data_IF_772991400230
#
_entry.id   IF_772991400230
#
_cell.length_a   1.000
_cell.length_b   1.000
_cell.length_c   1.000
_cell.angle_alpha   90.00
_cell.angle_beta   90.00
_cell.angle_gamma   90.00
#
_symmetry.space_group_name_H-M   'P 1'
#
loop_
_entity.id
_entity.type
_entity.pdbx_description
1 polymer ?
#
# COMPACT_ATOMS: atom_id res chain seq x y z
N UNK A 1 -2.09 -25.75 15.80
CA UNK A 1 -0.59 -26.12 15.75
C UNK A 1 -0.17 -27.21 17.36
N UNK A 2 -0.45 -26.07 18.40
CA UNK A 2 -0.02 -26.79 19.61
C UNK A 2 -0.97 -28.45 20.18
N UNK A 3 -1.86 -28.31 19.70
CA UNK A 3 -2.38 -30.05 20.03
C UNK A 3 -1.80 -30.73 18.70
N UNK A 4 -2.08 -30.57 17.85
CA UNK A 4 -1.65 -31.52 16.96
C UNK A 4 -0.10 -31.90 17.61
N UNK A 5 0.82 -30.91 18.09
CA UNK A 5 2.24 -31.43 17.75
C UNK A 5 2.40 -32.07 19.72
N UNK A 6 1.49 -31.70 20.49
CA UNK A 6 1.46 -32.22 21.59
C UNK A 6 1.10 -33.95 21.59
N UNK A 7 -0.06 -33.86 20.87
CA UNK A 7 -1.01 -35.91 20.00
C UNK A 7 0.57 -36.16 19.62
N UNK A 8 1.64 -35.23 18.63
CA UNK A 8 2.60 -36.27 17.96
C UNK A 8 3.91 -36.24 19.01
N UNK A 9 4.15 -35.82 19.89
CA UNK A 9 5.07 -35.67 20.48
C UNK A 9 6.40 -35.00 20.53
N UNK A 10 5.80 -34.06 19.67
CA UNK A 10 6.91 -33.04 18.77
C UNK A 10 7.12 -31.95 19.87
N UNK A 11 8.26 -31.41 20.69
CA UNK A 11 7.99 -30.26 21.32
C UNK A 11 8.60 -29.04 20.82
N UNK A 12 7.15 -28.20 20.75
CA UNK A 12 6.91 -26.76 20.26
C UNK A 12 8.62 -26.36 20.70
N UNK A 13 8.77 -25.31 19.09
CA UNK A 13 10.15 -24.48 19.70
C UNK A 13 9.86 -23.34 20.16
N UNK A 14 10.47 -22.43 21.23
CA UNK A 14 11.20 -22.15 22.77
C UNK A 14 10.46 -20.96 21.50
N UNK A 15 9.28 -20.02 22.22
CA UNK A 15 9.22 -18.98 21.71
C UNK A 15 10.62 -17.86 21.96
N UNK A 16 11.21 -17.42 20.89
CA UNK A 16 12.38 -16.19 21.07
C UNK A 16 11.60 -14.54 21.56
N UNK A 17 11.87 -14.28 22.02
CA UNK A 17 11.38 -12.88 22.83
C UNK A 17 12.03 -12.19 22.03
N UNK A 18 12.95 -12.19 21.04
CA UNK A 18 13.23 -10.76 20.43
C UNK A 18 12.11 -11.06 18.77
N UNK A 19 12.15 -12.28 18.68
CA UNK A 19 11.07 -12.37 17.49
C UNK A 19 9.54 -11.78 17.69
N UNK A 20 8.99 -12.30 19.17
CA UNK A 20 7.66 -11.97 19.51
C UNK A 20 7.95 -10.41 19.57
N UNK A 21 9.17 -9.17 19.91
CA UNK A 21 8.88 -8.09 19.62
C UNK A 21 9.30 -7.58 18.60
N UNK A 22 9.57 -8.25 17.65
CA UNK A 22 9.56 -7.80 16.43
C UNK A 22 8.08 -8.00 15.41
N UNK A 23 7.72 -8.81 16.40
CA UNK A 23 6.03 -8.92 15.36
C UNK A 23 5.28 -8.01 16.15
N UNK A 24 5.37 -7.29 17.80
CA UNK A 24 4.99 -6.66 18.00
C UNK A 24 4.91 -5.26 17.65
N UNK A 25 6.38 -4.97 17.65
CA UNK A 25 6.45 -3.99 16.91
C UNK A 25 6.37 -3.70 14.64
N UNK A 26 5.99 -4.58 14.49
CA UNK A 26 5.24 -4.94 13.19
C UNK A 26 3.58 -4.43 12.97
N UNK A 27 2.94 -5.55 14.10
CA UNK A 27 1.72 -4.86 14.28
C UNK A 27 1.65 -3.16 14.89
N UNK A 28 2.24 -2.36 15.49
CA UNK A 28 1.88 -1.29 15.69
C UNK A 28 2.37 -0.25 14.21
N UNK A 29 2.97 -0.79 13.19
CA UNK A 29 3.41 -0.26 12.17
C UNK A 29 2.01 -0.40 11.15
N UNK A 30 1.62 -1.64 11.18
CA UNK A 30 0.37 -1.42 10.24
C UNK A 30 -0.59 -0.70 11.10
N UNK A 31 -1.03 -0.25 12.47
CA UNK A 31 -1.64 0.89 12.46
C UNK A 31 -1.25 1.98 12.29
N UNK A 32 0.13 2.52 12.49
CA UNK A 32 0.29 3.48 11.62
C UNK A 32 0.07 3.84 10.43
N UNK A 33 0.12 2.77 9.47
CA UNK A 33 -0.41 3.04 7.89
C UNK A 33 -1.58 2.65 7.95
N UNK A 34 -2.55 2.11 8.44
CA UNK A 34 -3.83 2.22 8.32
C UNK A 34 -4.44 3.76 8.91
N UNK A 35 -3.94 4.26 10.17
CA UNK A 35 -4.08 5.68 10.31
C UNK A 35 -3.95 6.37 9.28
N UNK A 36 -2.47 6.49 8.65
CA UNK A 36 -2.11 7.41 7.56
C UNK A 36 -2.84 7.71 6.47
N UNK A 37 -3.65 6.07 5.79
CA UNK A 37 -4.53 5.83 4.58
C UNK A 37 -5.88 6.69 5.41
N UNK A 38 -6.23 6.35 6.57
CA UNK A 38 -7.52 7.13 6.84
C UNK A 38 -7.22 8.90 6.80
N UNK A 39 -5.95 9.73 7.12
CA UNK A 39 -5.77 10.60 7.06
C UNK A 39 -5.83 11.06 5.56
N UNK A 40 -5.48 10.68 4.57
CA UNK A 40 -5.32 10.64 3.27
C UNK A 40 -6.71 10.76 2.63
N UNK A 41 -7.54 9.45 2.60
CA UNK A 41 -9.03 8.95 2.50
C UNK A 41 -9.71 10.42 2.84
N UNK A 42 -9.71 10.57 3.95
CA UNK A 42 -9.96 12.16 4.89
C UNK A 42 -9.42 13.62 4.28
N UNK A 43 -8.65 13.89 3.70
CA UNK A 43 -7.86 15.02 2.84
C UNK A 43 -8.17 14.94 1.66
N UNK A 44 -8.52 13.94 1.05
CA UNK A 44 -9.36 13.63 -0.38
C UNK A 44 -10.65 14.02 -0.14
N UNK A 45 -11.79 14.32 1.14
CA UNK A 45 -13.01 14.94 1.18
C UNK A 45 -13.34 15.82 1.60
N UNK A 46 -11.81 16.45 2.03
CA UNK A 46 -11.66 18.05 2.65
C UNK A 46 -11.87 18.86 1.46
N UNK A 47 -11.93 20.09 1.94
CA UNK A 47 -11.60 21.33 1.05
C UNK A 47 -10.41 21.31 0.38
N UNK A 48 -9.38 20.99 0.70
CA UNK A 48 -7.81 20.84 0.18
C UNK A 48 -7.78 19.98 -0.42
N UNK A 49 -8.69 18.74 -0.69
CA UNK A 49 -8.93 17.59 -1.83
C UNK A 49 -9.89 18.29 -3.55
N UNK A 50 -10.16 19.06 -3.33
CA UNK A 50 -10.44 19.68 -4.19
C UNK A 50 -9.98 19.45 -6.11
N UNK A 51 -9.22 19.85 -5.29
CA UNK A 51 -8.07 19.76 -6.84
C UNK A 51 -7.80 18.17 -7.28
N UNK A 52 -7.46 17.33 -5.90
CA UNK A 52 -7.65 15.90 -6.24
C UNK A 52 -8.54 14.90 -6.86
N UNK A 53 -9.82 15.62 -5.97
CA UNK A 53 -11.11 15.03 -7.04
C UNK A 53 -11.87 15.20 -8.24
N UNK A 54 -11.09 16.65 -8.47
CA UNK A 54 -11.56 17.23 -9.85
C UNK A 54 -10.40 16.52 -11.03
N UNK A 55 -9.26 16.13 -10.89
CA UNK A 55 -8.08 15.49 -11.75
C UNK A 55 -8.92 13.96 -11.72
N UNK A 56 -9.22 13.09 -10.26
CA UNK A 56 -10.24 12.04 -10.36
C UNK A 56 -10.78 11.83 -11.00
N UNK A 57 -12.22 12.83 -11.41
CA UNK A 57 -13.30 12.85 -12.30
C UNK A 57 -12.94 13.31 -13.69
N UNK A 58 -11.81 13.81 -13.36
CA UNK A 58 -11.48 13.91 -15.13
C UNK A 58 -10.78 12.52 -16.01
N UNK A 59 -10.35 12.07 -14.48
CA UNK A 59 -9.96 10.92 -15.56
C UNK A 59 -10.94 9.55 -15.62
N UNK A 60 -12.38 10.00 -15.37
CA UNK A 60 -13.13 8.97 -15.10
C UNK A 60 -13.67 8.37 -14.26
N UNK A 61 -12.70 8.17 -12.87
CA UNK A 61 -12.78 7.39 -11.68
C UNK A 61 -13.95 7.78 -10.78
N UNK A 62 -15.02 6.76 -10.95
CA UNK A 62 -15.97 6.64 -9.88
C UNK A 62 -16.30 6.76 -8.63
N UNK A 63 -16.72 7.50 -7.60
CA UNK A 63 -16.45 7.26 -5.97
C UNK A 63 -16.73 5.78 -5.45
N UNK A 64 -17.25 4.90 -6.04
CA UNK A 64 -17.60 3.30 -5.80
C UNK A 64 -15.74 2.50 -6.19
N UNK A 65 -15.23 3.07 -7.05
CA UNK A 65 -13.70 2.51 -7.53
C UNK A 65 -12.80 3.18 -6.91
N UNK A 66 -13.19 4.66 -6.48
CA UNK A 66 -12.20 5.71 -5.52
C UNK A 66 -12.15 5.13 -3.85
N UNK A 67 -13.27 4.68 -3.53
CA UNK A 67 -13.58 3.74 -2.37
C UNK A 67 -12.85 2.33 -2.07
N UNK A 68 -13.05 1.86 -3.22
CA UNK A 68 -12.81 0.33 -3.38
C UNK A 68 -11.23 0.25 -3.04
N UNK A 69 -10.67 1.11 -3.91
CA UNK A 69 -9.14 0.98 -4.28
C UNK A 69 -8.79 2.36 -2.92
N UNK A 70 -9.64 2.77 -2.18
CA UNK A 70 -9.01 3.79 -0.60
C UNK A 70 -8.46 4.85 -1.54
N UNK A 71 -8.51 5.52 -2.25
CA UNK A 71 -7.68 6.57 -3.13
C UNK A 71 -7.76 7.76 -1.97
N UNK A 72 -6.74 8.14 -1.65
CA UNK A 72 -6.53 9.79 -0.64
C UNK A 72 -5.64 10.95 -1.72
N UNK A 73 -5.24 11.70 -0.63
CA UNK A 73 -4.95 12.93 -0.87
C UNK A 73 -4.10 13.52 -0.26
N UNK A 74 -2.41 13.45 -0.22
CA UNK A 74 -1.52 13.93 0.37
C UNK A 74 -1.29 15.59 -0.07
N UNK A 75 -2.09 16.44 1.09
CA UNK A 75 -2.13 17.60 1.19
C UNK A 75 -0.63 18.29 0.82
N UNK A 76 -1.07 19.48 0.31
CA UNK A 76 0.36 20.76 -0.15
C UNK A 76 1.00 21.12 1.39
N UNK A 77 0.91 20.08 2.22
CA UNK A 77 1.98 20.39 3.84
C UNK A 77 3.45 19.53 4.04
N UNK A 78 3.88 20.49 4.89
CA UNK A 78 5.27 20.16 4.57
C UNK A 78 5.12 18.87 6.22
N UNK A 79 3.65 18.82 6.87
CA UNK A 79 3.63 18.26 8.43
C UNK A 79 2.65 17.71 8.54
N UNK A 80 1.41 17.85 7.66
CA UNK A 80 0.03 17.88 8.17
C UNK A 80 -0.22 16.15 8.02
N UNK A 81 0.45 15.50 7.81
CA UNK A 81 0.18 14.02 7.94
C UNK A 81 0.61 13.52 9.74
N UNK A 82 2.45 14.04 9.53
CA UNK A 82 3.22 14.11 10.71
C UNK A 82 2.36 14.16 12.10
N UNK A 83 1.92 15.52 11.97
CA UNK A 83 1.22 16.34 13.04
C UNK A 83 0.00 15.57 13.20
N UNK A 84 -0.71 15.36 12.48
CA UNK A 84 -2.03 13.72 12.56
C UNK A 84 -1.42 12.86 13.43
N UNK A 85 -0.50 12.43 13.01
CA UNK A 85 -0.17 10.73 13.16
C UNK A 85 0.74 11.28 14.61
N UNK A 86 1.05 12.41 15.10
CA UNK A 86 1.57 12.47 16.42
C UNK A 86 0.69 12.86 17.35
N UNK A 87 -0.73 13.74 17.39
CA UNK A 87 -2.21 13.90 17.57
C UNK A 87 -2.81 12.66 18.11
N UNK A 88 -2.07 11.78 17.17
CA UNK A 88 -2.73 9.75 17.59
C UNK A 88 -1.68 9.21 18.54
N UNK A 89 -0.52 10.15 19.11
CA UNK A 89 0.42 9.34 20.05
C UNK A 89 0.98 8.54 19.17
N UNK A 90 1.52 8.53 18.24
CA UNK A 90 2.24 7.72 17.19
C UNK A 90 3.48 8.68 17.30
N UNK A 91 5.04 7.77 17.64
CA UNK A 91 5.85 8.73 17.99
C UNK A 91 6.79 8.61 16.82
N UNK A 92 7.79 9.60 16.66
CA UNK A 92 8.22 10.14 15.70
C UNK A 92 9.26 8.43 14.76
N UNK A 93 9.83 7.66 15.79
CA UNK A 93 10.34 6.97 15.42
C UNK A 93 9.34 5.72 13.93
N UNK A 94 8.42 5.65 14.93
CA UNK A 94 7.40 4.75 14.20
C UNK A 94 6.90 5.58 12.76
N UNK A 95 6.80 6.51 12.88
CA UNK A 95 6.15 7.49 11.64
C UNK A 95 7.75 7.17 10.67
N UNK A 96 8.80 7.40 11.15
CA UNK A 96 10.10 7.67 10.07
C UNK A 96 10.39 5.81 9.41
N UNK A 97 10.15 4.91 10.54
CA UNK A 97 10.15 3.69 10.36
C UNK A 97 8.94 3.38 8.88
N UNK A 98 7.83 3.83 9.12
CA UNK A 98 6.65 3.29 8.21
C UNK A 98 7.09 4.64 6.32
N UNK A 99 8.20 4.83 6.57
CA UNK A 99 8.92 5.92 5.29
C UNK A 99 7.54 6.91 5.09
N UNK A 100 6.96 7.46 5.67
CA UNK A 100 5.93 8.47 5.86
C UNK A 100 6.46 9.89 5.46
N UNK A 101 7.92 10.06 6.25
CA UNK A 101 8.47 11.48 6.21
C UNK A 101 9.83 11.17 5.48
N UNK A 102 10.12 12.21 5.43
CA UNK A 102 11.91 12.32 4.53
C UNK A 102 12.15 13.09 6.01
N UNK A 103 13.15 12.24 6.56
CA UNK A 103 14.36 12.45 7.43
C UNK A 103 16.06 11.96 6.94
N UNK A 104 16.87 12.41 7.94
CA UNK A 104 18.30 11.71 7.64
C UNK A 104 19.46 12.50 8.00
N UNK A 105 20.20 12.75 7.47
CA UNK A 105 21.52 13.65 7.47
C UNK A 105 21.15 14.70 6.51
N UNK A 106 21.40 15.89 7.09
CA UNK A 106 21.22 17.20 6.01
C UNK A 106 19.78 17.45 6.57
N UNK A 107 19.09 16.95 6.88
CA UNK A 107 17.48 17.44 7.35
C UNK A 107 17.20 17.64 9.05
N UNK A 108 17.54 19.40 8.90
CA UNK A 108 16.90 19.32 10.37
C UNK A 108 15.94 19.18 11.26
N UNK A 109 14.47 19.24 10.56
CA UNK A 109 13.70 18.84 10.61
C UNK A 109 12.62 17.62 9.76
N UNK A 110 12.19 16.73 10.03
CA UNK A 110 11.33 15.62 8.97
C UNK A 110 10.11 16.69 8.62
N UNK A 111 9.93 15.80 7.36
CA UNK A 111 8.34 16.53 6.85
C UNK A 111 7.68 15.68 5.53
N UNK A 112 6.56 15.76 5.81
CA UNK A 112 5.65 14.82 4.76
C UNK A 112 6.20 14.13 3.49
N UNK A 113 6.67 12.85 3.10
CA UNK A 113 7.25 12.85 1.99
C UNK A 113 6.18 12.85 1.05
N UNK A 114 4.59 12.59 0.86
CA UNK A 114 4.04 12.38 0.08
C UNK A 114 2.96 13.58 0.21
N UNK A 115 3.42 15.10 -0.79
CA UNK A 115 3.00 16.23 -0.64
C UNK A 115 2.61 16.36 -2.45
N UNK A 116 1.00 17.43 -2.12
CA UNK A 116 0.32 17.72 -3.16
C UNK A 116 0.33 16.43 -4.31
N UNK A 117 -0.17 15.42 -4.05
CA UNK A 117 -0.69 13.80 -4.60
C UNK A 117 -1.38 13.09 -4.32
N UNK A 118 -2.01 12.35 -5.23
CA UNK A 118 -3.16 11.53 -4.93
C UNK A 118 -2.23 10.22 -4.82
N UNK A 119 -2.99 9.65 -3.71
CA UNK A 119 -2.30 8.30 -2.92
C UNK A 119 -3.22 7.05 -3.41
N UNK A 120 -2.04 6.32 -3.35
CA UNK A 120 -2.43 5.10 -3.49
C UNK A 120 -1.88 3.80 -2.15
N UNK A 121 -2.70 3.72 -1.31
CA UNK A 121 -2.17 2.31 -0.52
C UNK A 121 -1.81 1.14 -1.55
N UNK A 122 -0.71 0.58 -0.98
CA UNK A 122 -0.26 -0.61 -1.38
C UNK A 122 -0.68 -1.90 0.14
N UNK A 123 -1.59 -2.48 -0.43
CA UNK A 123 -1.71 -3.97 0.45
C UNK A 123 -0.71 -5.09 0.26
N UNK A 124 -0.34 -6.01 1.43
CA UNK A 124 -0.10 -7.50 1.39
C UNK A 124 -1.22 -8.24 0.67
N UNK A 125 -0.63 -9.14 0.84
CA UNK A 125 -1.67 -10.40 0.41
C UNK A 125 -2.65 -10.53 1.53
N UNK A 126 -2.50 -10.17 2.79
CA UNK A 126 -3.57 -10.09 3.95
C UNK A 126 -4.14 -8.72 3.92
N UNK A 127 -4.18 -8.30 2.83
CA UNK A 127 -5.21 -6.89 2.82
C UNK A 127 -4.37 -5.69 3.71
N UNK A 128 -3.35 -6.09 4.55
CA UNK A 128 -3.05 -4.72 5.52
C UNK A 128 -1.89 -3.60 4.78
N UNK A 129 -2.11 -2.67 5.00
CA UNK A 129 -1.58 -1.47 3.80
C UNK A 129 -0.09 -1.85 4.16
N UNK A 130 0.94 -1.48 3.76
CA UNK A 130 2.52 -1.81 3.95
C UNK A 130 3.35 -0.42 3.25
N UNK A 131 2.81 -0.06 2.00
CA UNK A 131 3.28 1.11 1.55
C UNK A 131 1.98 1.90 0.91
N UNK A 132 2.41 3.57 -0.03
CA UNK A 132 1.95 4.11 -0.44
C UNK A 132 2.53 4.34 -1.71
N UNK A 133 1.70 4.61 -2.72
CA UNK A 133 2.01 5.36 -4.37
C UNK A 133 1.81 6.64 -4.05
N UNK A 134 2.25 7.73 -4.79
CA UNK A 134 1.71 9.04 -4.97
C UNK A 134 1.85 9.20 -6.13
N UNK A 135 1.15 9.88 -6.91
CA UNK A 135 0.55 10.78 -8.07
C UNK A 135 0.94 12.06 -8.13
N UNK A 136 1.57 12.56 -8.56
CA UNK A 136 1.41 14.32 -8.30
C UNK A 136 0.73 14.99 -9.19
N UNK A 137 0.03 15.83 -8.60
CA UNK A 137 -1.03 16.73 -9.26
C UNK A 137 0.02 18.13 -10.33
N UNK A 138 0.86 18.53 -9.60
CA UNK A 138 1.63 19.60 -10.43
C UNK A 138 2.27 19.11 -11.46
N UNK A 139 2.63 19.52 -12.45
CA UNK A 139 3.48 19.08 -14.03
C UNK A 139 4.80 19.35 -13.10
N UNK A 140 4.92 20.22 -12.47
CA UNK A 140 6.27 20.73 -11.92
C UNK A 140 6.90 19.84 -11.23
N UNK A 141 6.49 19.00 -10.56
CA UNK A 141 6.92 17.76 -9.29
C UNK A 141 7.84 17.22 -10.10
N UNK A 142 9.27 17.21 -8.96
CA UNK A 142 10.33 16.73 -9.59
C UNK A 142 10.07 14.76 -10.20
N UNK A 143 9.15 14.38 -9.63
CA UNK A 143 8.74 13.22 -10.07
C UNK A 143 6.91 13.07 -10.27
N UNK A 144 6.53 12.12 -11.14
CA UNK A 144 5.36 11.88 -11.31
C UNK A 144 4.74 11.05 -10.77
N UNK A 145 5.62 10.10 -10.42
CA UNK A 145 4.79 9.44 -9.23
C UNK A 145 6.31 8.73 -8.14
N UNK A 146 5.85 8.70 -7.04
CA UNK A 146 6.43 8.28 -6.02
C UNK A 146 6.40 7.56 -5.39
N UNK A 147 7.06 6.32 -4.11
CA UNK A 147 5.99 5.13 -3.77
C UNK A 147 6.93 5.60 -2.57
N UNK A 148 6.80 4.38 -1.06
CA UNK A 148 7.77 4.86 -0.09
C UNK A 148 9.05 3.86 -0.54
N UNK A 149 9.64 4.67 0.61
CA UNK A 149 11.01 4.10 0.34
C UNK A 149 10.83 2.03 0.67
N UNK A 150 11.91 1.66 0.48
CA UNK A 150 12.32 0.21 1.31
C UNK A 150 11.99 0.58 3.39
N UNK A 151 10.86 -0.23 3.52
CA UNK A 151 10.91 -0.17 5.07
C UNK A 151 10.87 -1.98 5.74
N UNK A 152 10.88 -2.15 6.46
CA UNK A 152 10.27 -3.05 7.14
C UNK A 152 9.29 -3.93 7.20
N UNK A 153 8.16 -3.22 6.66
CA UNK A 153 6.92 -3.80 6.27
C UNK A 153 7.13 -4.25 4.38
N UNK A 154 7.69 -3.12 4.01
CA UNK A 154 7.61 -2.82 2.37
C UNK A 154 9.24 -3.23 1.89
N UNK A 155 8.97 -3.83 0.64
CA UNK A 155 9.77 -4.33 -0.16
C UNK A 155 9.76 -4.31 -1.23
N UNK A 156 9.93 -3.17 -2.20
CA UNK A 156 9.48 -2.99 -3.08
C UNK A 156 9.40 -4.27 -4.44
N UNK A 157 10.65 -4.93 -4.80
CA UNK A 157 10.67 -6.09 -5.34
C UNK A 157 9.91 -7.17 -5.25
N UNK A 158 9.41 -7.61 -4.21
CA UNK A 158 8.82 -8.37 -3.71
C UNK A 158 6.80 -8.21 -3.63
N UNK A 159 6.42 -7.12 -3.96
CA UNK A 159 4.87 -6.69 -3.98
C UNK A 159 4.04 -6.50 -5.34
N UNK A 160 3.45 -6.82 -5.94
CA UNK A 160 2.81 -6.36 -6.68
C UNK A 160 1.70 -5.31 -6.60
N UNK A 161 0.61 -4.46 -6.47
CA UNK A 161 -0.38 -3.59 -6.26
C UNK A 161 -1.87 -4.19 -7.18
N UNK A 162 -2.32 -4.25 -6.03
CA UNK A 162 -3.17 -5.12 -6.30
C UNK A 162 -3.24 -6.40 -6.10
N UNK A 163 -2.41 -7.25 -5.66
CA UNK A 163 -2.38 -8.35 -5.78
C UNK A 163 -3.14 -9.26 -4.80
N UNK A 164 -3.53 -8.98 -3.46
CA UNK A 164 -4.92 -9.61 -3.02
C UNK A 164 -6.19 -9.81 -3.50
N UNK A 165 -6.69 -8.54 -4.47
CA UNK A 165 -7.59 -8.47 -5.28
C UNK A 165 -7.56 -9.57 -6.28
N UNK A 166 -6.65 -9.33 -7.21
CA UNK A 166 -6.22 -10.31 -8.52
C UNK A 166 -6.28 -11.33 -8.12
N UNK A 167 -5.87 -11.72 -6.79
CA UNK A 167 -5.40 -13.32 -6.38
C UNK A 167 -6.74 -13.66 -6.37
N UNK A 168 -7.81 -13.44 -5.79
CA UNK A 168 -8.95 -13.62 -5.71
C UNK A 168 -9.82 -13.32 -6.64
N UNK A 169 -9.88 -12.78 -7.79
CA UNK A 169 -10.39 -12.74 -9.35
C UNK A 169 -9.62 -13.54 -9.97
N UNK A 170 -8.58 -14.44 -9.98
CA UNK A 170 -7.65 -15.38 -11.04
C UNK A 170 -8.41 -16.61 -10.19
N UNK A 171 -9.09 -17.16 -8.65
CA UNK A 171 -9.81 -17.97 -8.55
C UNK A 171 -11.28 -18.38 -9.09
N UNK A 172 -10.83 -19.64 -9.30
CA UNK A 172 -12.90 -20.36 -9.58
C UNK A 172 -13.63 -19.84 -8.89
N UNK A 173 -14.75 -19.13 -9.36
CA UNK A 173 -15.60 -19.05 -9.24
C UNK A 173 -17.03 -19.31 -9.45
N UNK A 174 -18.11 -19.65 -8.93
CA UNK A 174 -19.58 -19.82 -9.46
C UNK A 174 -19.47 -21.27 -10.32
N UNK A 175 -18.36 -21.81 -10.46
CA UNK A 175 -18.48 -22.79 -11.72
C UNK A 175 -17.40 -22.14 -12.92
N UNK A 176 -17.52 -21.07 -13.27
CA UNK A 176 -16.30 -20.47 -13.98
C UNK A 176 -14.63 -20.77 -14.09
N UNK A 177 -13.66 -20.92 -14.97
CA UNK A 177 -12.99 -21.86 -14.37
C UNK A 177 -11.56 -20.54 -13.83
N UNK A 178 -10.59 -20.89 -13.90
CA UNK A 178 -9.46 -19.75 -13.05
C UNK A 178 -9.23 -18.57 -14.05
N UNK A 179 -9.52 -17.90 -13.79
CA UNK A 179 -8.94 -16.60 -15.17
C UNK A 179 -7.25 -15.95 -14.92
N UNK A 180 -7.25 -15.76 -16.06
CA UNK A 180 -5.35 -15.25 -16.01
C UNK A 180 -4.76 -13.79 -15.39
N UNK A 181 -3.93 -14.55 -14.69
CA UNK A 181 -3.05 -12.63 -13.86
C UNK A 181 -2.96 -11.77 -15.23
N UNK A 182 -3.22 -10.14 -15.17
CA UNK A 182 -2.93 -9.66 -16.02
C UNK A 182 -1.74 -8.71 -15.61
N UNK A 183 -0.76 -8.25 -16.24
CA UNK A 183 0.20 -7.25 -15.47
C UNK A 183 0.30 -6.32 -16.40
N UNK A 184 -0.08 -4.79 -15.75
CA UNK A 184 -0.09 -3.81 -16.39
C UNK A 184 1.08 -2.77 -15.76
N UNK A 185 1.17 -1.54 -16.17
CA UNK A 185 2.45 -0.73 -15.90
C UNK A 185 2.32 0.41 -14.57
N UNK A 186 0.94 -0.04 -14.46
CA UNK A 186 0.93 1.14 -13.41
C UNK A 186 -0.32 1.28 -12.48
N UNK A 187 -0.63 2.10 -11.31
CA UNK A 187 -1.47 2.12 -10.43
C UNK A 187 -3.32 2.26 -11.18
N UNK A 188 -2.73 3.29 -12.24
CA UNK A 188 -3.86 3.69 -12.71
C UNK A 188 -4.78 2.87 -13.82
N UNK A 189 -3.77 1.96 -14.61
CA UNK A 189 -4.17 0.90 -15.30
C UNK A 189 -5.01 0.04 -14.63
N UNK A 190 -4.18 -0.38 -13.70
CA UNK A 190 -4.98 -1.41 -12.67
C UNK A 190 -6.26 -0.81 -12.34
N UNK A 191 -6.39 0.05 -11.82
CA UNK A 191 -7.67 1.18 -11.51
C UNK A 191 -8.45 1.22 -12.61
N UNK A 192 -8.12 1.31 -13.31
CA UNK A 192 -9.26 1.66 -14.80
C UNK A 192 -9.84 0.59 -15.28
N UNK A 193 -8.90 -0.99 -15.36
CA UNK A 193 -9.29 -2.26 -15.69
C UNK A 193 -10.35 -2.92 -14.63
N UNK A 194 -10.33 -2.72 -13.33
CA UNK A 194 -10.91 -3.12 -12.31
C UNK A 194 -12.68 -2.29 -12.30
N UNK A 195 -12.61 -0.92 -12.76
CA UNK A 195 -13.66 -0.17 -13.06
C UNK A 195 -14.42 -0.91 -14.56
N UNK A 196 -13.78 -1.33 -14.84
CA UNK A 196 -14.14 -1.77 -16.55
C UNK A 196 -15.16 -3.55 -16.04
N UNK A 197 -14.59 -3.86 -14.79
CA UNK A 197 -15.21 -5.84 -14.80
C UNK A 197 -13.58 -6.45 -14.25
N UNK A 198 -12.43 -5.89 -14.66
CA UNK A 198 -11.84 -7.15 -15.06
C UNK A 198 -10.40 -6.52 -13.38
N UNK A 199 -10.77 -7.67 -12.46
CA UNK A 199 -10.38 -7.42 -11.47
C UNK A 199 -8.94 -8.34 -11.12
N UNK A 200 -8.93 -9.16 -12.30
CA UNK A 200 -7.18 -9.80 -11.90
C UNK A 200 -6.08 -9.16 -12.12
N UNK A 201 -6.07 -7.80 -12.86
CA UNK A 201 -5.04 -6.76 -13.00
C UNK A 201 -4.08 -6.87 -12.11
N UNK A 202 -2.60 -6.33 -12.09
CA UNK A 202 -1.72 -6.25 -11.25
C UNK A 202 -0.89 -5.02 -11.83
N UNK A 203 0.08 -4.77 -11.10
CA UNK A 203 1.00 -3.60 -12.11
C UNK A 203 2.71 -3.79 -10.78
N UNK A 204 3.51 -3.67 -11.41
CA UNK A 204 4.68 -3.71 -10.64
C UNK A 204 5.19 -2.29 -10.01
N UNK A 205 5.82 -1.92 -9.05
CA UNK A 205 6.25 -0.46 -7.87
C UNK A 205 7.05 -0.17 -8.37
N UNK A 206 8.09 -0.49 -9.44
CA UNK A 206 8.79 0.34 -10.24
C UNK A 206 8.70 0.43 -11.75
N UNK A 207 9.74 0.55 -12.49
CA UNK A 207 10.17 0.59 -14.05
C UNK A 207 9.80 -0.57 -14.57
N UNK A 208 10.39 -2.00 -14.04
CA UNK A 208 10.37 -3.42 -14.64
C UNK A 208 9.99 -4.30 -13.29
N UNK A 209 9.85 -5.82 -13.67
CA UNK A 209 9.03 -6.78 -13.24
C UNK A 209 10.29 -7.36 -12.42
N UNK A 210 10.65 -7.65 -11.21
CA UNK A 210 11.52 -8.42 -10.93
C UNK A 210 11.13 -9.89 -10.52
N UNK A 211 12.63 -10.82 -10.61
CA UNK A 211 12.40 -11.94 -10.19
C UNK A 211 10.92 -12.55 -9.22
N UNK A 212 11.43 -12.13 -8.52
CA UNK A 212 10.25 -12.25 -7.06
C UNK A 212 8.85 -11.94 -7.57
N UNK A 213 8.95 -10.83 -7.92
CA UNK A 213 7.31 -10.39 -8.38
C UNK A 213 6.64 -11.50 -9.62
N UNK A 214 7.72 -12.02 -10.66
CA UNK A 214 7.41 -13.03 -11.42
C UNK A 214 6.90 -14.45 -10.50
N UNK A 215 7.51 -14.55 -9.42
CA UNK A 215 7.47 -15.73 -8.89
C UNK A 215 6.17 -15.73 -7.74
N UNK A 216 5.74 -14.21 -8.01
CA UNK A 216 4.67 -13.94 -7.16
C UNK A 216 3.64 -14.34 -7.98
N UNK A 217 3.57 -14.10 -9.35
CA UNK A 217 2.50 -14.07 -10.60
C UNK A 217 2.44 -15.35 -10.59
N UNK A 218 3.40 -16.36 -10.72
CA UNK A 218 2.86 -18.13 -10.87
C UNK A 218 2.46 -18.63 -9.68
N UNK A 219 2.39 -17.62 -8.72
CA UNK A 219 1.84 -17.98 -7.31
C UNK A 219 0.49 -18.25 -7.29
N UNK A 220 -0.43 -16.71 -8.06
CA UNK A 220 -1.05 -16.34 -7.99
C UNK A 220 -2.25 -16.77 -9.28
N UNK A 221 -1.39 -17.16 -10.09
CA UNK A 221 -2.10 -17.50 -11.25
C UNK A 221 -1.00 -18.89 -12.25
N UNK A 222 -1.08 -19.78 -12.00
CA UNK A 222 0.14 -20.81 -12.40
C UNK A 222 -0.51 -20.83 -14.35
N UNK A 223 -0.82 -20.66 -14.96
CA UNK A 223 -1.32 -20.59 -15.74
C UNK A 223 -1.30 -19.14 -16.75
#
# INVERSE_FOLDING_TARGET
>A
VERVADMAGVPMPARDPEMERREAQRATLYDVMELAAQFFENQLQSASGAKARAYLRDRGLSSATQQTFRIGYGPESRNALKEFLASKGISKDQIEACGLVVHGEGIAVSYDRFRDRIMFPIEDLRGRIIAFGGRALSADAPAKYLNSPETELFHKGRVLYNGLRARKACQPQGGEPAKPIIAVEGYMDVIALAQAGIHQAVAPLGTALTEEQLELLWRISPE
#
